data_IF_123289292459
#
_entry.id   IF_123289292459
#
_cell.length_a   1.000
_cell.length_b   1.000
_cell.length_c   1.000
_cell.angle_alpha   90.00
_cell.angle_beta   90.00
_cell.angle_gamma   90.00
#
_symmetry.space_group_name_H-M   'P 1'
#
loop_
_entity.id
_entity.type
_entity.pdbx_description
1 polymer ?
#
# COMPACT_ATOMS: atom_id res chain seq x y z
N UNK A 1 -49.10 -45.47 17.82
CA UNK A 1 -48.18 -45.31 19.02
C UNK A 1 -46.31 -45.82 18.48
N UNK A 2 -45.68 -45.08 18.62
CA UNK A 2 -44.87 -44.12 18.80
C UNK A 2 -43.59 -44.66 17.52
N UNK A 3 -43.12 -43.50 16.43
CA UNK A 3 -41.61 -42.67 16.74
C UNK A 3 -40.75 -43.10 17.30
N UNK A 4 -39.79 -42.77 16.19
CA UNK A 4 -38.76 -42.55 16.98
C UNK A 4 -36.85 -42.77 16.00
N UNK A 5 -36.47 -41.11 15.88
CA UNK A 5 -35.55 -40.67 14.63
C UNK A 5 -34.26 -41.18 15.26
N UNK A 6 -33.32 -41.94 14.47
CA UNK A 6 -32.06 -41.04 14.46
C UNK A 6 -31.38 -42.04 13.68
N UNK A 7 -30.39 -41.18 12.56
CA UNK A 7 -29.12 -40.00 12.40
C UNK A 7 -28.03 -40.96 12.56
N UNK A 8 -27.73 -40.55 10.82
CA UNK A 8 -26.06 -40.44 11.00
C UNK A 8 -24.63 -41.45 10.12
N UNK A 9 -24.20 -40.99 9.95
CA UNK A 9 -22.66 -40.90 9.09
C UNK A 9 -22.01 -42.12 7.97
N UNK A 10 -21.31 -41.49 7.25
CA UNK A 10 -20.61 -42.45 6.36
C UNK A 10 -20.81 -43.52 5.25
N UNK A 11 -19.34 -42.94 4.14
CA UNK A 11 -18.23 -42.52 3.83
C UNK A 11 -18.03 -42.65 2.31
N UNK A 12 -17.81 -41.55 1.58
CA UNK A 12 -16.65 -41.57 1.25
C UNK A 12 -16.48 -41.93 -0.23
N UNK A 13 -15.82 -40.77 -1.18
CA UNK A 13 -15.06 -41.28 -2.41
C UNK A 13 -14.02 -40.22 -2.33
N UNK A 14 -12.73 -40.30 -2.02
CA UNK A 14 -11.16 -40.05 -2.28
C UNK A 14 -10.91 -40.36 -4.03
N UNK A 15 -10.98 -39.14 -4.40
CA UNK A 15 -9.96 -39.29 -6.09
C UNK A 15 -9.15 -37.87 -5.97
N UNK A 16 -7.76 -38.13 -5.96
CA UNK A 16 -6.44 -39.09 -6.32
C UNK A 16 -5.70 -38.21 -7.19
N UNK A 17 -4.84 -37.35 -6.43
CA UNK A 17 -4.04 -36.64 -7.56
C UNK A 17 -2.83 -35.74 -6.43
N UNK A 18 -1.73 -36.74 -6.42
CA UNK A 18 -0.71 -35.79 -5.57
C UNK A 18 0.37 -35.52 -6.43
N UNK A 19 0.34 -33.56 -6.58
CA UNK A 19 1.41 -33.07 -6.60
C UNK A 19 2.17 -32.56 -5.98
N UNK A 20 3.27 -33.09 -5.47
CA UNK A 20 4.23 -32.18 -4.48
C UNK A 20 4.89 -31.21 -5.03
N UNK A 21 5.05 -30.49 -3.84
CA UNK A 21 6.20 -29.55 -3.91
C UNK A 21 5.91 -27.86 -4.09
N UNK A 22 5.01 -27.19 -3.32
CA UNK A 22 5.25 -26.03 -2.89
C UNK A 22 4.25 -25.29 -1.73
N UNK A 23 4.43 -26.34 -0.41
CA UNK A 23 3.79 -24.82 0.60
C UNK A 23 4.38 -23.69 0.48
N UNK A 24 4.03 -22.87 -0.86
CA UNK A 24 4.28 -21.15 -0.55
C UNK A 24 3.39 -20.63 0.77
N UNK A 25 4.15 -20.57 1.40
CA UNK A 25 3.74 -20.01 2.65
C UNK A 25 3.75 -18.20 1.95
N UNK A 26 3.20 -17.68 0.73
CA UNK A 26 3.01 -16.80 0.19
C UNK A 26 1.28 -16.26 1.17
N UNK A 27 1.35 -14.90 1.22
CA UNK A 27 0.20 -14.68 1.97
C UNK A 27 -1.18 -14.83 0.54
N UNK A 28 -2.24 -15.47 1.16
CA UNK A 28 -3.62 -15.41 0.72
C UNK A 28 -3.50 -14.15 -0.08
N UNK A 29 -3.75 -14.06 -1.49
CA UNK A 29 -4.07 -12.64 -2.00
C UNK A 29 -5.62 -12.50 -1.59
N UNK A 30 -5.22 -10.98 -1.08
CA UNK A 30 -6.41 -10.17 -0.36
C UNK A 30 -6.85 -9.33 -1.16
N UNK A 31 -8.12 -8.98 -1.57
CA UNK A 31 -9.16 -7.45 -2.24
C UNK A 31 -9.06 -6.63 -1.61
N UNK A 32 -8.62 -5.22 -1.82
CA UNK A 32 -9.34 -4.23 -0.79
C UNK A 32 -8.93 -3.12 -1.00
N UNK A 33 -9.85 -2.39 -0.40
CA UNK A 33 -9.63 -0.61 -1.15
C UNK A 33 -8.05 -0.11 -0.76
N UNK A 34 -7.50 0.79 -1.59
CA UNK A 34 -6.02 1.39 -1.66
C UNK A 34 -6.80 2.66 -0.45
N UNK A 35 -5.70 2.86 1.03
CA UNK A 35 -6.46 4.07 1.54
C UNK A 35 -5.23 5.01 1.99
N UNK A 36 -4.17 4.25 1.88
CA UNK A 36 -2.53 5.35 2.12
C UNK A 36 -1.73 5.05 0.85
N UNK A 37 -1.31 6.10 0.70
CA UNK A 37 0.44 6.03 -0.57
C UNK A 37 1.07 6.45 0.05
N UNK A 38 2.37 6.37 0.44
CA UNK A 38 3.91 7.03 0.64
C UNK A 38 5.11 6.70 -0.19
N UNK A 39 4.90 7.94 -0.35
CA UNK A 39 6.55 8.28 -0.63
C UNK A 39 7.71 8.25 0.12
N UNK A 40 8.37 7.30 0.30
CA UNK A 40 9.64 7.23 1.74
C UNK A 40 10.79 7.33 1.48
N UNK A 41 11.82 7.99 2.09
CA UNK A 41 12.94 8.08 1.74
C UNK A 41 14.04 8.15 2.85
N UNK A 42 15.15 7.73 2.61
CA UNK A 42 16.61 7.35 3.72
C UNK A 42 17.34 8.40 3.26
N UNK A 43 18.13 8.68 4.05
CA UNK A 43 19.09 9.76 3.90
C UNK A 43 20.56 9.27 5.38
N UNK A 44 22.12 9.58 4.95
CA UNK A 44 22.59 9.84 5.82
C UNK A 44 23.10 11.49 6.12
N UNK A 45 23.29 10.91 7.56
CA UNK A 45 23.68 12.93 8.58
C UNK A 45 24.63 12.15 9.60
N UNK A 46 25.31 13.06 10.11
CA UNK A 46 26.46 12.92 11.36
C UNK A 46 26.91 12.10 11.26
N UNK A 47 27.69 11.80 10.69
CA UNK A 47 28.75 10.08 10.19
C UNK A 47 28.12 8.97 9.98
N UNK A 48 27.01 8.58 9.00
CA UNK A 48 26.74 7.59 8.83
C UNK A 48 25.59 7.29 9.32
N UNK A 49 24.75 8.33 10.43
CA UNK A 49 23.39 7.82 10.80
C UNK A 49 22.24 8.39 9.89
N UNK A 50 21.33 7.00 9.44
CA UNK A 50 20.60 6.75 8.42
C UNK A 50 19.21 7.61 9.01
N UNK A 51 19.02 8.39 8.39
CA UNK A 51 17.23 9.29 8.83
C UNK A 51 16.45 8.68 7.74
N UNK A 52 15.41 8.86 8.44
CA UNK A 52 14.59 8.42 7.43
C UNK A 52 12.97 9.62 7.56
N UNK A 53 12.11 10.27 6.49
CA UNK A 53 11.05 10.85 6.04
C UNK A 53 10.40 10.33 5.06
N UNK A 54 9.31 11.08 4.97
CA UNK A 54 8.33 10.79 3.67
C UNK A 54 7.77 12.47 3.22
N UNK A 55 8.55 12.15 1.84
CA UNK A 55 7.93 13.12 0.77
C UNK A 55 6.68 13.13 0.39
N UNK A 56 6.20 12.15 0.59
CA UNK A 56 4.70 12.31 -0.33
C UNK A 56 3.71 11.35 1.22
N UNK A 57 2.32 12.07 1.97
CA UNK A 57 1.40 10.97 2.56
C UNK A 57 0.48 11.22 1.99
N UNK A 58 -0.48 9.86 1.70
CA UNK A 58 -1.87 10.28 2.01
C UNK A 58 -2.88 10.09 2.94
N UNK A 59 -3.92 9.75 3.06
CA UNK A 59 -4.93 9.28 3.46
C UNK A 59 -6.42 9.42 3.58
N UNK A 60 -7.28 8.33 3.32
CA UNK A 60 -8.60 8.69 3.44
C UNK A 60 -9.56 8.64 5.09
N UNK A 61 -10.00 9.65 4.94
CA UNK A 61 -10.68 9.53 6.12
C UNK A 61 -11.98 8.79 6.53
N UNK A 62 -12.64 8.99 7.75
CA UNK A 62 -14.16 8.17 7.37
C UNK A 62 -14.91 8.90 6.69
N UNK A 63 -14.78 9.60 6.38
CA UNK A 63 -16.14 9.94 5.39
C UNK A 63 -15.85 10.22 3.75
N UNK A 64 -14.68 9.91 3.26
CA UNK A 64 -13.96 9.50 2.61
C UNK A 64 -13.44 10.50 1.48
N UNK A 65 -13.45 11.78 2.32
CA UNK A 65 -11.90 12.53 2.49
C UNK A 65 -10.91 12.41 2.12
N UNK A 66 -10.29 12.93 1.27
CA UNK A 66 -8.65 12.38 0.94
C UNK A 66 -7.88 13.59 1.34
N UNK A 67 -6.68 12.98 2.56
CA UNK A 67 -6.02 14.20 2.90
C UNK A 67 -4.69 13.67 1.92
N UNK A 68 -4.33 15.02 1.45
CA UNK A 68 -2.76 15.00 0.60
C UNK A 68 -1.67 15.69 1.20
N UNK A 69 -0.71 15.46 1.82
CA UNK A 69 0.72 16.36 2.04
C UNK A 69 1.77 15.55 0.89
N UNK A 70 2.39 16.23 0.73
CA UNK A 70 3.31 16.30 -0.16
C UNK A 70 4.61 17.68 -0.17
N UNK A 71 5.90 17.18 -0.51
CA UNK A 71 6.77 18.59 -1.01
C UNK A 71 6.82 18.69 -2.42
N UNK A 72 6.56 19.73 -2.97
CA UNK A 72 6.42 20.06 -4.18
C UNK A 72 7.41 19.74 -4.97
N UNK A 73 8.79 20.51 -4.27
CA UNK A 73 10.16 21.02 -5.19
C UNK A 73 10.98 19.12 -5.03
N UNK A 74 10.22 18.31 -4.37
CA UNK A 74 10.72 16.61 -5.05
C UNK A 74 9.48 16.00 -5.51
N UNK A 75 8.77 15.79 -5.32
CA UNK A 75 7.22 15.31 -5.82
C UNK A 75 6.31 16.03 -6.58
N UNK A 76 6.40 17.03 -6.91
CA UNK A 76 5.52 17.95 -7.33
C UNK A 76 4.99 16.90 -8.86
N UNK A 77 6.10 16.65 -9.41
CA UNK A 77 5.76 16.07 -10.46
C UNK A 77 4.66 14.77 -10.48
N UNK A 78 5.13 14.17 -9.40
CA UNK A 78 4.28 12.99 -9.44
C UNK A 78 2.73 12.96 -9.19
N UNK A 79 2.53 14.57 -8.54
CA UNK A 79 1.09 14.65 -8.03
C UNK A 79 0.51 15.30 -9.25
N UNK A 80 -0.61 14.75 -9.76
CA UNK A 80 -1.73 15.42 -10.88
C UNK A 80 -3.05 15.42 -10.39
N UNK A 81 -3.26 14.71 -9.23
CA UNK A 81 -4.83 14.99 -8.82
C UNK A 81 -4.42 14.68 -7.03
N UNK A 82 -5.63 14.61 -6.36
CA UNK A 82 -5.27 14.27 -4.90
C UNK A 82 -5.67 12.59 -4.70
N UNK A 83 -6.08 11.95 -5.98
CA UNK A 83 -5.77 10.68 -5.85
C UNK A 83 -4.74 10.11 -6.68
N UNK A 84 -4.89 10.74 -7.82
CA UNK A 84 -3.64 10.35 -8.88
C UNK A 84 -2.47 10.67 -8.86
N UNK A 85 -1.21 9.49 -7.95
CA UNK A 85 -0.31 9.97 -7.74
C UNK A 85 0.58 8.84 -8.13
N UNK A 86 1.39 9.07 -9.00
CA UNK A 86 2.56 8.06 -9.69
C UNK A 86 3.89 9.17 -10.10
N UNK A 87 4.74 8.24 -9.96
CA UNK A 87 6.82 8.36 -10.14
C UNK A 87 7.19 8.02 -11.28
N UNK A 88 7.02 8.62 -12.58
CA UNK A 88 7.68 8.60 -13.30
C UNK A 88 9.38 7.89 -13.50
N UNK A 89 10.07 7.57 -15.05
CA UNK A 89 11.13 7.22 -14.57
C UNK A 89 12.28 8.29 -14.14
N UNK A 90 12.28 9.23 -14.58
CA UNK A 90 13.15 9.90 -14.59
C UNK A 90 12.95 11.11 -13.01
N UNK A 91 11.84 10.93 -12.86
CA UNK A 91 11.71 11.29 -10.98
C UNK A 91 12.16 10.12 -10.37
N UNK A 92 12.49 9.11 -10.37
CA UNK A 92 12.36 8.07 -9.57
C UNK A 92 14.03 7.88 -9.47
N UNK A 93 14.64 8.45 -10.64
CA UNK A 93 16.78 8.59 -10.41
C UNK A 93 16.62 9.46 -10.09
N UNK A 94 15.90 10.67 -10.23
CA UNK A 94 16.27 11.77 -9.32
C UNK A 94 16.34 11.71 -7.75
N UNK A 95 15.09 10.84 -7.54
CA UNK A 95 15.23 10.70 -5.62
C UNK A 95 16.05 9.44 -5.62
N UNK A 96 16.77 8.32 -6.27
CA UNK A 96 17.27 7.66 -6.02
C UNK A 96 18.99 8.51 -6.01
N UNK A 97 18.96 9.31 -6.75
CA UNK A 97 20.51 10.23 -6.72
C UNK A 97 20.72 10.88 -5.60
N UNK A 98 19.83 11.49 -5.18
CA UNK A 98 19.46 12.17 -3.92
C UNK A 98 19.19 11.80 -3.08
N UNK A 99 18.76 10.41 -2.52
CA UNK A 99 18.23 9.80 -1.18
C UNK A 99 19.02 8.16 -1.47
N UNK A 100 19.24 7.61 -0.17
CA UNK A 100 20.11 6.24 0.14
C UNK A 100 19.04 5.63 -0.32
N UNK A 101 17.98 5.72 -0.11
CA UNK A 101 16.81 4.80 -0.68
C UNK A 101 15.28 5.28 -0.49
N UNK A 102 14.72 4.81 -1.78
CA UNK A 102 13.26 5.79 -1.92
C UNK A 102 12.44 4.51 -2.01
N UNK A 103 11.45 4.58 -1.05
CA UNK A 103 10.39 3.64 -0.79
C UNK A 103 9.21 4.09 -1.16
N UNK A 104 8.56 3.31 -2.20
CA UNK A 104 7.00 3.28 -2.03
C UNK A 104 6.13 2.63 -1.33
N UNK A 105 5.07 3.24 -0.68
CA UNK A 105 4.73 2.20 0.23
C UNK A 105 3.15 2.57 0.03
N UNK A 106 1.95 1.37 0.09
CA UNK A 106 0.71 1.28 -0.09
C UNK A 106 -0.04 0.85 1.26
N UNK A 107 -1.24 1.39 1.66
CA UNK A 107 -1.94 0.76 2.98
C UNK A 107 -3.57 -0.16 1.89
N UNK A 108 -3.89 -1.14 1.93
CA UNK A 108 -4.78 -1.77 1.86
C UNK A 108 -5.54 -2.19 2.60
N UNK A 109 -6.86 -1.62 2.73
CA UNK A 109 -7.57 -2.44 3.82
C UNK A 109 -7.62 -4.32 3.85
N UNK A 110 -7.90 -4.33 4.69
CA UNK A 110 -8.01 -6.08 4.91
C UNK A 110 -6.66 -6.79 5.18
N UNK A 111 -5.59 -5.86 4.61
CA UNK A 111 -3.87 -6.45 5.05
C UNK A 111 -3.44 -6.09 6.24
N UNK A 112 -4.50 -5.77 7.30
CA UNK A 112 -4.12 -6.15 9.28
C UNK A 112 -5.08 -7.08 9.65
N UNK A 113 -5.09 -7.69 10.71
CA UNK A 113 -5.67 -7.91 11.63
C UNK A 113 -6.38 -7.01 12.64
N UNK A 114 -7.57 -7.09 12.88
CA UNK A 114 -8.44 -6.11 13.76
C UNK A 114 -9.42 -5.79 13.45
N UNK A 115 -9.70 -4.54 13.27
CA UNK A 115 -11.24 -3.71 13.00
C UNK A 115 -11.10 -3.91 11.75
N UNK A 116 -12.50 -3.32 10.81
CA UNK A 116 -13.28 -3.20 9.69
C UNK A 116 -11.82 -2.20 9.03
N UNK A 117 -11.75 -2.63 8.15
CA UNK A 117 -10.72 -2.02 7.03
C UNK A 117 -9.58 -2.25 7.48
N UNK A 118 -8.90 -2.54 8.56
CA UNK A 118 -7.22 -2.38 9.45
C UNK A 118 -6.44 -2.68 7.72
N UNK A 119 -5.61 -1.96 7.78
CA UNK A 119 -3.84 -2.10 7.17
C UNK A 119 -2.75 -1.96 7.53
N UNK A 120 -1.60 -2.66 7.04
CA UNK A 120 -0.87 -2.44 7.22
C UNK A 120 -0.24 -1.59 5.88
N UNK A 121 1.00 -0.49 6.23
CA UNK A 121 1.65 0.18 5.36
C UNK A 121 2.91 -0.14 4.51
N UNK A 122 2.71 -0.99 3.91
CA UNK A 122 4.02 -2.09 3.23
C UNK A 122 4.43 -1.24 1.88
N UNK A 123 5.76 -1.57 1.99
CA UNK A 123 6.31 -1.28 0.31
C UNK A 123 5.84 -2.30 -1.34
N UNK A 124 5.16 -1.41 -1.51
CA UNK A 124 5.13 -1.77 -3.03
C UNK A 124 5.83 -1.37 -4.08
N UNK A 125 6.31 -2.30 -5.12
CA UNK A 125 7.44 -1.74 -6.01
C UNK A 125 6.54 -0.98 -6.68
N UNK A 126 7.68 0.38 -7.54
CA UNK A 126 7.11 1.74 -8.31
C UNK A 126 5.91 0.59 -9.29
N UNK A 127 5.98 -0.03 -10.01
CA UNK A 127 4.83 -0.61 -10.87
C UNK A 127 3.46 -0.47 -10.28
N UNK A 128 3.40 -1.66 -8.77
CA UNK A 128 2.45 -1.75 -8.26
C UNK A 128 1.57 -0.15 -7.47
N UNK A 129 2.91 0.76 -7.10
CA UNK A 129 2.49 1.99 -6.63
C UNK A 129 1.92 3.14 -7.70
N UNK A 130 1.92 2.94 -8.74
CA UNK A 130 1.88 4.00 -9.98
C UNK A 130 0.61 3.01 -10.51
N UNK A 131 0.54 1.85 -10.39
CA UNK A 131 -1.25 0.93 -10.95
C UNK A 131 -2.31 1.10 -10.12
N UNK A 132 -2.34 1.32 -8.49
CA UNK A 132 -2.84 1.31 -7.37
C UNK A 132 -3.11 2.98 -6.93
N UNK A 133 -4.50 3.35 -7.38
CA UNK A 133 -4.81 5.24 -7.17
C UNK A 133 -5.01 4.65 -5.48
N UNK A 134 -5.51 5.73 -4.81
CA UNK A 134 -6.26 5.80 -3.67
C UNK A 134 -7.79 5.40 -4.05
N UNK A 135 -8.43 5.29 -3.04
CA UNK A 135 -9.89 4.46 -3.29
C UNK A 135 -9.85 3.71 -4.46
N UNK A 136 -9.29 3.13 -4.99
CA UNK A 136 -8.92 1.87 -5.82
C UNK A 136 -9.52 0.73 -5.33
N UNK A 137 -9.95 -0.47 -5.73
CA UNK A 137 -9.75 -2.01 -5.06
C UNK A 137 -8.79 -2.68 -5.68
N UNK A 138 -7.62 -2.61 -4.85
CA UNK A 138 -6.80 -3.64 -5.24
C UNK A 138 -6.35 -5.02 -4.93
N UNK A 139 -6.28 -5.57 -5.54
CA UNK A 139 -6.16 -7.32 -5.43
C UNK A 139 -4.08 -7.49 -4.92
N UNK A 140 -4.19 -7.95 -3.76
CA UNK A 140 -3.03 -7.53 -3.03
C UNK A 140 -2.25 -8.82 -2.51
N UNK A 141 -0.91 -9.46 -2.53
CA UNK A 141 -0.44 -10.37 -1.65
C UNK A 141 0.66 -9.76 -0.58
N UNK A 142 0.24 -9.93 0.37
CA UNK A 142 1.19 -9.25 1.24
C UNK A 142 2.29 -10.75 1.97
N UNK A 143 3.76 -10.43 1.71
CA UNK A 143 4.89 -11.17 1.66
C UNK A 143 5.89 -10.25 2.66
N UNK A 144 5.59 -10.71 4.02
CA UNK A 144 7.05 -9.84 4.87
C UNK A 144 7.36 -8.60 4.85
N UNK A 145 7.98 -7.95 4.42
CA UNK A 145 7.61 -6.53 4.71
C UNK A 145 7.24 -5.57 3.37
N UNK A 146 6.36 -6.44 2.07
CA UNK A 146 5.92 -6.37 0.57
C UNK A 146 4.94 -6.24 0.47
N UNK A 147 4.35 -5.52 -0.47
CA UNK A 147 3.01 -5.75 -0.86
C UNK A 147 2.87 -6.11 -2.46
N UNK A 148 2.90 -7.09 -2.71
CA UNK A 148 2.71 -7.14 -4.49
C UNK A 148 1.10 -6.77 -4.96
N UNK A 149 1.13 -5.79 -5.54
CA UNK A 149 -0.09 -5.33 -6.55
C UNK A 149 -0.47 -6.57 -7.96
N UNK A 150 -1.64 -7.25 -7.55
CA UNK A 150 -1.57 -8.38 -8.97
C UNK A 150 -2.75 -7.61 -10.18
N UNK A 151 -3.91 -6.91 -9.63
CA UNK A 151 -5.49 -6.69 -9.90
C UNK A 151 -5.14 -5.17 -9.50
N UNK A 152 -6.04 -4.56 -10.18
CA UNK A 152 -6.59 -2.99 -9.64
C UNK A 152 -7.64 -2.85 -10.49
N UNK A 153 -9.18 -2.57 -9.98
CA UNK A 153 -10.20 -2.16 -10.19
C UNK A 153 -9.91 -0.60 -9.67
N UNK A 154 -10.22 0.24 -10.97
CA UNK A 154 -10.09 1.41 -10.88
C UNK A 154 -11.72 1.90 -10.21
N UNK A 155 -11.33 2.83 -9.47
CA UNK A 155 -12.94 3.18 -9.27
C UNK A 155 -12.82 4.95 -10.02
N UNK A 156 -13.97 4.81 -10.72
CA UNK A 156 -13.84 6.35 -11.79
C UNK A 156 -15.02 6.81 -10.83
N UNK A 157 -15.47 6.80 -10.20
CA UNK A 157 -16.74 8.12 -9.22
C UNK A 157 -16.65 8.47 -8.25
N UNK A 158 -14.89 8.88 -7.74
CA UNK A 158 -14.48 10.05 -6.60
C UNK A 158 -15.37 10.58 -6.81
N UNK A 159 -16.33 11.54 -6.02
CA UNK A 159 -16.56 12.87 -5.44
C UNK A 159 -16.49 13.29 -4.38
N UNK A 160 -15.95 12.93 -3.12
CA UNK A 160 -15.39 12.68 -1.87
C UNK A 160 -14.15 14.77 -2.05
N UNK A 161 -14.58 15.18 -0.96
CA UNK A 161 -13.49 16.26 -1.11
C UNK A 161 -11.99 15.98 -0.48
N UNK A 162 -10.99 16.94 -0.84
CA UNK A 162 -9.57 16.45 -0.55
C UNK A 162 -9.30 17.82 0.08
N UNK A 163 -8.24 17.50 0.62
CA UNK A 163 -7.24 18.59 1.41
C UNK A 163 -5.87 18.10 1.26
N UNK A 164 -5.59 19.57 -0.01
CA UNK A 164 -3.91 19.08 -0.08
C UNK A 164 -3.43 19.96 0.72
N UNK A 165 -2.21 19.37 1.44
CA UNK A 165 -1.35 20.63 2.11
C UNK A 165 0.23 20.66 1.55
N UNK A 166 0.72 21.35 0.91
CA UNK A 166 2.14 21.15 0.79
C UNK A 166 3.07 22.18 1.81
N UNK A 167 4.48 21.34 1.79
CA UNK A 167 5.71 21.56 3.03
C UNK A 167 6.65 21.28 2.47
N UNK A 168 8.21 21.90 2.96
CA UNK A 168 9.29 21.81 2.81
C UNK A 168 9.69 21.09 3.27
N UNK A 169 10.52 19.68 2.74
CA UNK A 169 10.92 18.82 3.60
C UNK A 169 12.20 19.17 4.35
N UNK A 170 13.17 19.70 3.24
CA UNK A 170 14.71 20.27 3.53
C UNK A 170 13.81 20.85 5.06
N UNK A 171 13.40 21.74 5.20
CA UNK A 171 13.10 22.71 6.48
C UNK A 171 12.96 21.85 7.45
N UNK A 172 11.65 20.43 7.52
CA UNK A 172 11.11 20.13 8.33
C UNK A 172 12.39 19.39 8.97
N UNK A 173 13.60 19.40 8.32
CA UNK A 173 14.82 18.25 8.49
C UNK A 173 16.42 18.77 8.76
N UNK A 174 16.07 19.98 9.03
CA UNK A 174 17.57 20.90 8.98
C UNK A 174 18.08 20.32 9.63
N UNK A 175 17.39 19.98 11.33
CA UNK A 175 18.05 19.58 12.27
C UNK A 175 19.04 17.96 12.18
N UNK A 176 18.53 17.39 11.01
CA UNK A 176 18.92 16.10 10.69
C UNK A 176 20.05 16.07 9.05
N UNK A 177 20.16 17.23 8.82
CA UNK A 177 21.09 17.85 7.63
C UNK A 177 20.28 18.21 6.17
N UNK A 178 19.42 18.09 6.12
CA UNK A 178 18.51 18.46 5.21
C UNK A 178 18.47 19.69 4.63
#
# INVERSE_FOLDING_TARGET
MPSRRAVIAGTGTVAGGVVLGWVATGGLAQTGRVVRKRIGVSWEYGGGELWHGDLLQTHIGPDGEIGLAYDPSYVGPAVTGPRDVSVGDHLHEALEDEFRNVEYRLGVCGTADGEDCAYRILRAGRDGFNRAQLADSATVTDFADRLFVHEVTETSEWSGTATVAEFDFDRRHTDRGR
#
